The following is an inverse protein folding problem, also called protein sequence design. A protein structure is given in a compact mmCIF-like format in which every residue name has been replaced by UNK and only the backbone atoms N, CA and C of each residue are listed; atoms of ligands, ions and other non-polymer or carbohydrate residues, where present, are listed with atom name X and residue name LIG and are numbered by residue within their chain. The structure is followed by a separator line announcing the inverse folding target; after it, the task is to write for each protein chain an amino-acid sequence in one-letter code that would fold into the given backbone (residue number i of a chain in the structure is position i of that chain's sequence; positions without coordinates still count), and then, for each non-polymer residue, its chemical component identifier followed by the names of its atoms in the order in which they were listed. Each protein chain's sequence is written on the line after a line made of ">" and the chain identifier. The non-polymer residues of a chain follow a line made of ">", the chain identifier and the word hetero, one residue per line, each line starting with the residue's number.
data_IF_133567256023
#
_entry.id   IF_133567256023
#
_cell.length_a   1.000
_cell.length_b   1.000
_cell.length_c   1.000
_cell.angle_alpha   90.00
_cell.angle_beta   90.00
_cell.angle_gamma   90.00
#
_symmetry.space_group_name_H-M   'P 1'
#
loop_
_entity.id
_entity.type
_entity.pdbx_description
1 polymer ?
#
# COMPACT_ATOMS: atom_id res chain seq x y z
N UNK A 1 -1.44 46.71 -72.76
CA UNK A 1 -2.55 46.21 -71.63
C UNK A 1 -1.61 45.36 -71.23
N UNK A 2 -0.59 45.29 -70.22
CA UNK A 2 0.06 44.62 -68.92
C UNK A 2 -0.74 44.46 -67.94
N UNK A 3 -0.81 42.90 -67.90
CA UNK A 3 -1.39 42.37 -66.68
C UNK A 3 -0.45 41.75 -65.82
N UNK A 4 -0.50 42.56 -64.07
CA UNK A 4 0.51 42.42 -63.38
C UNK A 4 -0.56 40.64 -63.10
N UNK A 5 -0.01 39.67 -62.22
CA UNK A 5 -0.19 38.61 -61.52
C UNK A 5 0.41 39.02 -59.86
N UNK A 6 -0.65 39.61 -59.21
CA UNK A 6 -0.37 39.38 -58.08
C UNK A 6 -0.56 37.83 -57.57
N UNK A 7 1.02 37.95 -57.00
CA UNK A 7 0.85 36.20 -56.51
C UNK A 7 0.24 36.50 -54.60
N UNK A 8 -0.77 35.53 -54.45
CA UNK A 8 -1.20 35.73 -53.17
C UNK A 8 -0.41 34.53 -51.66
N UNK A 9 0.49 35.02 -51.59
CA UNK A 9 1.34 33.76 -50.49
C UNK A 9 0.41 33.44 -48.95
N UNK A 10 -0.17 32.23 -49.15
CA UNK A 10 -0.57 31.59 -48.06
C UNK A 10 0.13 31.21 -47.04
N UNK A 11 0.61 31.92 -45.81
CA UNK A 11 1.29 31.41 -44.49
C UNK A 11 0.55 30.28 -44.21
N UNK A 12 1.22 28.82 -44.08
CA UNK A 12 0.37 28.25 -43.46
C UNK A 12 1.31 28.56 -41.80
N UNK A 13 0.63 28.66 -40.70
CA UNK A 13 0.67 28.77 -39.16
C UNK A 13 0.75 27.21 -39.30
N UNK A 14 1.74 26.42 -38.90
CA UNK A 14 2.07 25.11 -38.31
C UNK A 14 1.20 25.45 -36.87
N UNK A 15 -0.08 24.97 -36.22
CA UNK A 15 0.13 24.89 -34.87
C UNK A 15 0.07 23.38 -34.55
N UNK A 16 1.66 23.67 -33.74
CA UNK A 16 2.43 22.22 -32.95
C UNK A 16 1.43 22.35 -31.25
N UNK A 17 -0.14 21.33 -31.43
CA UNK A 17 -0.32 20.95 -30.82
C UNK A 17 0.58 19.96 -29.51
N UNK A 18 1.34 20.39 -28.77
CA UNK A 18 2.23 19.63 -27.59
C UNK A 18 0.68 18.60 -27.30
N UNK A 19 1.01 17.51 -27.78
CA UNK A 19 -0.14 16.48 -26.29
C UNK A 19 0.34 16.89 -25.15
N UNK A 20 -0.66 17.35 -24.25
CA UNK A 20 0.21 17.23 -22.83
C UNK A 20 -0.72 15.23 -22.58
N UNK A 21 1.00 14.74 -22.14
CA UNK A 21 0.83 13.66 -22.10
C UNK A 21 0.10 13.42 -20.52
N UNK A 22 -1.45 13.45 -20.15
CA UNK A 22 -2.13 13.51 -19.20
C UNK A 22 -1.02 11.65 -18.75
N UNK A 23 -1.00 11.86 -17.16
CA UNK A 23 -0.31 10.36 -17.20
C UNK A 23 -1.49 9.45 -16.70
N UNK A 24 -1.09 8.13 -17.01
CA UNK A 24 -2.20 7.18 -17.23
C UNK A 24 -3.08 6.92 -15.61
N UNK A 25 -4.31 6.80 -15.42
CA UNK A 25 -4.85 6.63 -14.56
C UNK A 25 -4.13 5.85 -13.56
N UNK A 26 -4.30 6.11 -12.16
CA UNK A 26 -3.01 4.80 -11.57
C UNK A 26 -1.72 4.62 -11.85
N UNK A 27 -0.98 5.56 -12.51
CA UNK A 27 0.36 6.24 -12.40
C UNK A 27 0.87 6.81 -11.23
N UNK A 28 2.14 6.78 -10.52
CA UNK A 28 2.53 7.49 -10.01
C UNK A 28 3.28 8.67 -10.56
N UNK A 29 2.58 9.92 -9.29
CA UNK A 29 3.17 11.25 -9.96
C UNK A 29 4.68 11.41 -10.26
N UNK A 30 5.51 12.11 -10.56
CA UNK A 30 6.84 12.05 -10.94
C UNK A 30 7.37 12.47 -9.30
N UNK A 31 6.20 12.95 -8.22
CA UNK A 31 7.26 13.74 -7.12
C UNK A 31 6.93 12.43 -5.87
N UNK A 32 5.62 11.53 -6.45
CA UNK A 32 5.56 10.42 -5.28
C UNK A 32 6.17 9.13 -5.85
N UNK A 33 6.79 9.32 -7.38
CA UNK A 33 8.09 8.05 -7.31
C UNK A 33 9.15 8.98 -7.12
N UNK A 34 9.49 10.00 -6.78
CA UNK A 34 10.79 10.26 -6.17
C UNK A 34 10.80 9.95 -5.03
N UNK A 35 9.50 10.69 -4.06
CA UNK A 35 9.57 10.06 -2.68
C UNK A 35 9.41 8.39 -2.43
N UNK A 36 9.30 7.62 -3.46
CA UNK A 36 9.08 6.44 -3.00
C UNK A 36 10.93 5.84 -3.04
N UNK A 37 11.42 6.06 -4.08
CA UNK A 37 12.54 6.21 -3.98
C UNK A 37 13.85 6.69 -3.66
N UNK A 38 13.35 7.60 -2.81
CA UNK A 38 14.16 8.19 -1.67
C UNK A 38 14.01 7.53 -0.11
N UNK A 39 13.11 7.14 -0.15
CA UNK A 39 12.68 6.21 1.20
C UNK A 39 13.83 4.56 1.06
N UNK A 40 13.13 4.11 -0.14
CA UNK A 40 14.36 3.18 -0.34
C UNK A 40 15.84 3.21 -0.20
N UNK A 41 16.08 3.95 -0.78
CA UNK A 41 17.56 4.39 -0.81
C UNK A 41 18.16 4.72 0.52
N UNK A 42 17.23 6.00 1.22
CA UNK A 42 17.52 5.60 2.62
C UNK A 42 17.71 3.97 3.43
N UNK A 43 16.57 3.53 3.12
CA UNK A 43 16.24 2.13 3.48
C UNK A 43 17.65 0.97 4.03
N UNK A 44 18.39 0.88 4.91
CA UNK A 44 19.62 0.54 5.28
C UNK A 44 19.34 -0.84 5.55
N UNK A 45 18.21 -1.19 6.22
CA UNK A 45 17.80 -2.41 6.99
C UNK A 45 17.29 -3.39 5.97
N UNK A 46 16.43 -2.71 5.07
CA UNK A 46 15.76 -3.62 4.05
C UNK A 46 14.54 -4.05 4.38
N UNK A 47 13.81 -2.98 4.99
CA UNK A 47 12.30 -3.31 5.57
C UNK A 47 11.85 -2.81 4.82
N UNK A 48 11.80 -2.17 3.93
CA UNK A 48 10.56 -1.49 2.90
C UNK A 48 10.49 -2.93 2.19
N UNK A 49 9.14 -3.21 1.96
CA UNK A 49 8.56 -3.78 1.06
C UNK A 49 9.05 -3.48 -0.48
N UNK A 50 8.88 -4.57 -1.32
CA UNK A 50 9.56 -4.36 -2.57
C UNK A 50 8.20 -3.44 -3.37
N UNK A 51 8.81 -2.96 -4.64
CA UNK A 51 7.34 -1.81 -5.09
C UNK A 51 6.49 -2.68 -5.66
N UNK A 52 6.78 -3.63 -6.16
CA UNK A 52 5.40 -4.83 -6.74
C UNK A 52 5.22 -5.13 -5.63
N UNK A 53 5.32 -5.77 -4.48
CA UNK A 53 4.45 -5.80 -2.87
C UNK A 53 3.20 -4.86 -3.03
N UNK A 54 3.75 -3.09 -3.24
CA UNK A 54 3.32 -1.95 -2.72
C UNK A 54 2.09 -1.73 -3.61
N UNK A 55 2.66 -2.20 -5.26
CA UNK A 55 1.40 -1.98 -6.25
C UNK A 55 0.83 -3.10 -6.22
N UNK A 56 1.04 -4.28 -5.55
CA UNK A 56 -0.07 -5.50 -5.49
C UNK A 56 -1.28 -4.91 -4.33
N UNK A 57 -0.37 -4.36 -3.38
CA UNK A 57 -1.57 -4.01 -2.19
C UNK A 57 -2.04 -2.60 -2.64
N UNK A 58 -2.45 -1.92 -3.35
CA UNK A 58 -3.15 -0.64 -4.17
C UNK A 58 -3.79 -1.63 -4.93
N UNK A 59 -3.87 -2.75 -5.90
CA UNK A 59 -4.47 -3.48 -6.77
C UNK A 59 -6.04 -4.02 -5.57
N UNK A 60 -5.24 -4.93 -4.53
CA UNK A 60 -6.34 -5.54 -3.91
C UNK A 60 -7.08 -4.82 -2.84
N UNK A 61 -6.73 -3.19 -2.53
CA UNK A 61 -7.39 -2.24 -1.50
C UNK A 61 -8.89 -1.84 -2.99
N UNK A 62 -7.78 -1.55 -4.22
CA UNK A 62 -9.40 -0.88 -5.09
C UNK A 62 -10.22 -1.75 -5.42
N UNK A 63 -9.96 -3.76 -5.83
CA UNK A 63 -10.88 -4.80 -5.48
C UNK A 63 -11.31 -4.83 -4.47
N UNK A 64 -11.08 -4.80 -3.46
CA UNK A 64 -12.06 -4.66 -2.57
C UNK A 64 -13.05 -3.88 -1.62
N UNK A 65 -12.51 -2.58 -2.96
CA UNK A 65 -13.00 -1.13 -2.02
C UNK A 65 -12.67 -0.96 -1.00
N UNK A 66 -11.93 -1.11 -0.24
CA UNK A 66 -11.39 -1.09 0.89
C UNK A 66 -11.48 0.22 1.94
N UNK A 67 -12.79 0.40 3.01
CA UNK A 67 -12.66 1.57 3.62
C UNK A 67 -11.79 1.70 4.81
N UNK A 68 -11.39 0.60 5.20
CA UNK A 68 -10.60 0.65 6.89
C UNK A 68 -9.82 -0.67 6.59
N UNK A 69 -8.34 0.36 6.72
CA UNK A 69 -7.47 -0.72 6.51
C UNK A 69 -6.59 -0.27 7.65
N UNK A 70 -5.61 -1.69 8.20
CA UNK A 70 -5.28 -1.65 9.42
C UNK A 70 -3.98 -2.33 8.96
N UNK A 71 -2.77 -1.44 9.57
CA UNK A 71 -0.96 -1.65 8.78
C UNK A 71 -0.39 -2.17 10.23
N UNK A 72 0.27 -3.40 10.52
CA UNK A 72 0.95 -3.23 11.31
C UNK A 72 2.21 -3.95 11.48
N UNK A 73 3.18 -2.99 11.50
CA UNK A 73 4.66 -2.93 11.13
C UNK A 73 4.83 -1.58 10.31
N UNK A 74 5.21 -0.95 10.47
CA UNK A 74 5.12 0.54 8.95
C UNK A 74 6.30 0.83 9.18
N UNK A 75 7.91 0.40 9.90
CA UNK A 75 8.88 0.62 9.06
C UNK A 75 8.45 2.50 8.97
N UNK A 76 9.22 2.50 7.54
CA UNK A 76 10.02 3.27 7.13
C UNK A 76 8.27 4.06 6.63
N UNK A 77 7.57 4.02 6.68
CA UNK A 77 6.03 4.06 6.42
C UNK A 77 6.09 4.01 4.75
N UNK A 78 6.92 3.02 3.91
CA UNK A 78 6.74 2.89 2.36
C UNK A 78 6.02 2.18 2.02
N UNK A 79 5.36 0.91 3.12
CA UNK A 79 3.94 0.27 2.46
C UNK A 79 2.63 1.42 2.63
N UNK A 80 2.99 2.02 4.32
CA UNK A 80 1.94 2.95 4.07
C UNK A 80 1.65 3.49 3.46
N UNK A 81 2.42 4.49 2.63
CA UNK A 81 2.34 5.19 1.10
C UNK A 81 1.28 4.45 0.47
N UNK A 82 1.72 3.58 -0.24
CA UNK A 82 1.10 2.39 -1.09
C UNK A 82 -0.33 1.90 -0.46
N UNK A 83 -0.41 1.85 0.57
CA UNK A 83 -1.81 1.74 1.39
C UNK A 83 -2.77 2.91 1.01
N UNK A 84 -2.08 3.97 1.59
CA UNK A 84 -2.39 5.23 1.33
C UNK A 84 -3.60 5.68 0.50
N UNK A 85 -2.28 5.69 -0.70
CA UNK A 85 -2.57 5.68 -2.35
C UNK A 85 -4.00 5.03 -2.70
N UNK A 86 -4.00 3.59 -2.27
CA UNK A 86 -5.23 2.54 -2.41
C UNK A 86 -6.26 3.48 -1.53
N UNK A 87 -6.44 3.82 -0.58
CA UNK A 87 -7.00 4.29 0.69
C UNK A 87 -7.34 5.75 0.14
N UNK A 88 -6.69 6.25 -0.32
CA UNK A 88 -7.80 7.63 -1.22
C UNK A 88 -8.09 7.50 -2.02
N UNK A 89 -8.07 6.55 -2.93
CA UNK A 89 -9.05 5.86 -4.24
C UNK A 89 -10.17 5.23 -4.04
N UNK A 90 -10.01 4.49 -2.64
CA UNK A 90 -11.48 4.20 -2.59
C UNK A 90 -12.22 5.01 -1.38
N UNK A 91 -11.91 5.59 -1.33
CA UNK A 91 -12.71 6.76 -0.37
C UNK A 91 -12.49 6.33 1.22
N UNK A 92 -10.96 5.66 2.02
CA UNK A 92 -10.97 4.94 2.93
C UNK A 92 -9.80 5.68 3.70
N UNK A 93 -9.24 5.23 4.87
CA UNK A 93 -8.28 5.30 5.62
C UNK A 93 -7.41 3.75 6.29
N UNK A 94 -6.39 4.52 6.41
CA UNK A 94 -5.32 3.40 6.95
C UNK A 94 -4.86 3.94 8.53
N UNK A 95 -4.63 3.18 9.45
CA UNK A 95 -4.58 2.97 10.51
C UNK A 95 -2.98 2.17 10.41
N UNK A 96 -1.69 2.95 10.95
CA UNK A 96 -0.28 1.91 10.87
C UNK A 96 0.27 2.01 11.67
N UNK A 97 0.52 1.05 12.72
CA UNK A 97 1.46 0.71 14.24
C UNK A 97 2.98 0.48 13.89
N UNK A 98 3.39 1.55 14.37
CA UNK A 98 4.63 0.93 14.62
C UNK A 98 5.12 0.72 16.23
N UNK A 99 6.01 0.50 16.61
CA UNK A 99 6.20 -0.16 18.01
C UNK A 99 8.16 0.50 17.84
N UNK A 100 8.60 0.77 16.93
CA UNK A 100 10.06 1.80 17.59
C UNK A 100 9.21 3.15 17.21
N UNK A 101 10.15 3.89 18.43
CA UNK A 101 9.17 5.22 18.11
C UNK A 101 10.37 6.47 17.14
N UNK A 102 11.13 5.97 16.78
CA UNK A 102 12.08 6.85 15.68
C UNK A 102 11.53 6.47 14.64
N UNK A 103 11.31 4.92 14.07
CA UNK A 103 11.08 4.76 12.78
C UNK A 103 8.99 5.15 12.71
N UNK A 104 8.31 4.96 13.49
CA UNK A 104 7.18 5.85 13.65
C UNK A 104 7.23 7.31 13.05
N UNK A 105 8.04 7.90 13.81
CA UNK A 105 8.58 8.94 13.48
C UNK A 105 9.06 9.30 12.03
N UNK A 106 9.55 8.42 11.71
CA UNK A 106 10.41 8.70 10.60
C UNK A 106 9.16 8.75 9.64
N UNK A 107 7.93 7.36 9.67
CA UNK A 107 7.07 7.23 9.00
C UNK A 107 5.80 7.99 8.88
N UNK A 108 5.68 8.61 9.77
CA UNK A 108 4.52 9.95 10.12
C UNK A 108 5.53 11.07 9.13
N UNK A 109 6.88 11.11 9.02
CA UNK A 109 7.09 12.39 8.12
C UNK A 109 7.17 11.87 6.55
N UNK A 110 7.15 11.03 6.23
CA UNK A 110 7.17 10.31 5.27
C UNK A 110 5.83 10.44 4.46
N UNK A 111 5.22 9.63 5.51
CA UNK A 111 3.26 9.88 4.97
C UNK A 111 3.03 11.60 4.67
N UNK A 112 3.57 12.41 5.54
CA UNK A 112 3.66 13.84 5.46
C UNK A 112 4.15 14.43 3.94
N UNK A 113 5.09 14.26 3.89
CA UNK A 113 5.61 14.13 2.75
C UNK A 113 5.17 14.05 1.66
N UNK A 114 4.44 12.56 1.54
CA UNK A 114 3.54 12.10 0.21
C UNK A 114 2.22 12.58 0.53
N UNK A 115 1.89 13.91 1.23
CA UNK A 115 0.75 14.43 1.45
C UNK A 115 -0.25 13.23 1.31
N UNK A 116 -0.29 12.38 2.43
CA UNK A 116 -1.50 11.30 2.52
C UNK A 116 -1.45 11.26 4.28
N UNK A 117 -1.48 12.64 5.07
CA UNK A 117 -1.46 12.71 6.24
C UNK A 117 -3.25 12.85 6.94
N UNK A 118 -4.00 12.99 5.27
CA UNK A 118 -5.62 13.14 5.48
C UNK A 118 -6.28 11.63 5.53
N UNK A 119 -5.25 10.72 5.00
CA UNK A 119 -5.71 9.21 4.80
C UNK A 119 -5.47 8.03 5.62
N UNK A 120 -3.76 8.55 6.09
CA UNK A 120 -2.71 8.03 6.84
C UNK A 120 -2.22 7.97 7.97
N UNK A 121 -2.67 7.78 8.86
CA UNK A 121 -2.80 7.92 10.42
C UNK A 121 -1.77 6.88 10.89
N UNK A 122 -0.10 7.36 11.38
CA UNK A 122 0.62 6.51 12.03
C UNK A 122 0.25 6.88 13.64
N UNK A 123 0.54 5.59 14.16
CA UNK A 123 0.57 5.04 15.83
C UNK A 123 1.83 4.35 16.22
N UNK A 124 2.43 5.04 17.06
CA UNK A 124 3.28 4.64 17.63
C UNK A 124 2.96 3.88 19.09
N UNK A 125 3.24 2.46 18.81
CA UNK A 125 2.83 1.80 19.89
C UNK A 125 2.92 0.02 20.12
N UNK A 126 3.12 -0.53 20.66
CA UNK A 126 2.61 -2.02 20.64
C UNK A 126 1.54 -2.11 20.07
N UNK A 127 1.60 -3.01 19.01
CA UNK A 127 0.25 -3.57 18.33
C UNK A 127 -0.65 -4.01 19.21
N UNK A 128 0.00 -5.00 20.16
CA UNK A 128 -1.16 -5.35 21.52
C UNK A 128 -2.23 -5.11 22.10
N UNK A 129 -1.54 -3.72 22.27
CA UNK A 129 -2.05 -2.66 23.31
C UNK A 129 -2.92 -1.24 22.55
N UNK A 130 -2.22 -1.13 20.94
CA UNK A 130 -3.17 -0.38 20.34
C UNK A 130 -4.13 -0.62 19.49
N UNK A 131 -4.39 -2.33 19.18
CA UNK A 131 -5.44 -2.30 17.71
C UNK A 131 -6.34 -2.48 19.24
N UNK A 132 -6.78 -2.90 20.22
CA UNK A 132 -8.06 -2.96 20.84
C UNK A 132 -8.41 -1.70 21.18
N UNK A 133 -7.79 -0.20 21.21
CA UNK A 133 -7.92 0.47 21.49
C UNK A 133 -8.64 1.29 20.15
N UNK A 134 -8.62 1.04 18.52
CA UNK A 134 -9.34 1.09 17.62
C UNK A 134 -11.25 0.67 17.20
N UNK A 135 -11.53 1.58 17.24
CA UNK A 135 -13.24 1.09 16.64
C UNK A 135 -13.44 0.78 15.32
N UNK A 136 -15.04 -0.39 15.40
CA UNK A 136 -14.80 -0.62 13.89
C UNK A 136 -14.09 -2.25 13.79
N UNK A 137 -14.62 -2.56 12.54
CA UNK A 137 -13.89 -3.58 11.70
C UNK A 137 -13.00 -3.39 10.56
N UNK A 138 -12.57 -3.97 10.14
CA UNK A 138 -11.11 -3.93 9.21
C UNK A 138 -11.76 -4.60 7.78
N UNK A 139 -11.73 -3.84 6.68
CA UNK A 139 -12.04 -4.46 5.31
C UNK A 139 -10.55 -4.83 4.52
N UNK A 140 -9.44 -4.49 5.15
CA UNK A 140 -8.02 -5.20 4.84
C UNK A 140 -6.78 -5.05 6.01
N UNK A 141 -6.37 -5.86 6.09
CA UNK A 141 -5.55 -5.73 7.31
C UNK A 141 -3.90 -6.41 6.62
N UNK A 142 -3.00 -5.34 6.77
CA UNK A 142 -1.57 -5.60 6.50
C UNK A 142 -0.88 -5.95 7.38
N UNK A 143 0.13 -7.00 7.53
CA UNK A 143 1.15 -8.16 8.72
C UNK A 143 2.40 -7.55 8.20
N UNK A 144 2.96 -6.73 8.60
CA UNK A 144 4.59 -6.97 8.57
C UNK A 144 5.43 -6.80 9.63
N UNK A 145 5.25 -7.27 10.58
CA UNK A 145 5.55 -7.17 11.92
C UNK A 145 6.79 -8.28 12.31
N UNK A 146 7.23 -8.30 13.86
CA UNK A 146 7.41 -9.42 13.98
C UNK A 146 7.04 -10.96 14.06
N UNK A 147 8.30 -11.82 13.60
CA UNK A 147 7.40 -12.94 12.61
C UNK A 147 7.02 -13.89 13.76
N UNK A 148 7.72 -13.87 14.83
CA UNK A 148 6.78 -14.94 16.28
C UNK A 148 5.60 -14.60 16.51
N UNK A 149 5.18 -13.25 16.16
CA UNK A 149 4.40 -12.99 16.70
C UNK A 149 2.98 -12.74 15.87
N UNK A 150 2.70 -13.19 13.96
CA UNK A 150 1.90 -12.99 13.54
C UNK A 150 0.90 -14.37 13.91
N UNK A 151 1.12 -14.82 14.26
CA UNK A 151 -0.72 -16.06 14.96
C UNK A 151 -0.93 -15.40 15.69
N UNK A 152 -0.39 -14.59 16.75
CA UNK A 152 -0.75 -13.59 17.67
C UNK A 152 -1.72 -12.67 17.29
N UNK A 153 -1.26 -11.68 16.24
CA UNK A 153 -1.80 -10.66 15.92
C UNK A 153 -2.98 -11.24 14.75
N UNK A 154 -2.91 -12.47 14.25
CA UNK A 154 -4.50 -13.20 13.47
C UNK A 154 -5.18 -13.29 14.39
N UNK A 155 -4.88 -13.24 15.44
CA UNK A 155 -5.74 -14.11 16.39
C UNK A 155 -6.77 -12.95 16.98
N UNK A 156 -6.11 -11.79 17.35
CA UNK A 156 -6.30 -10.61 17.42
C UNK A 156 -7.59 -9.77 16.78
N UNK A 157 -6.80 -9.81 15.37
CA UNK A 157 -7.69 -9.07 14.45
C UNK A 157 -8.47 -10.06 13.64
N UNK A 158 -8.29 -11.27 13.21
CA UNK A 158 -9.45 -11.93 12.51
C UNK A 158 -11.21 -11.73 12.89
N UNK A 159 -11.43 -12.01 14.20
CA UNK A 159 -12.70 -11.67 14.31
C UNK A 159 -13.40 -10.39 14.77
N UNK A 160 -12.22 -9.47 14.08
CA UNK A 160 -12.72 -8.30 13.70
C UNK A 160 -12.62 -7.52 12.01
N UNK A 161 -12.27 -8.44 11.54
CA UNK A 161 -12.55 -8.56 10.00
C UNK A 161 -13.51 -8.40 9.33
N UNK A 162 -14.45 -7.59 8.48
CA UNK A 162 -15.41 -8.02 7.66
C UNK A 162 -15.65 -9.16 6.77
N UNK A 163 -16.48 -9.78 6.59
CA UNK A 163 -16.74 -10.72 5.62
C UNK A 163 -16.68 -10.27 4.29
N UNK A 164 -15.97 -11.13 3.62
CA UNK A 164 -15.30 -11.01 2.43
C UNK A 164 -13.78 -9.86 2.52
N UNK A 165 -13.14 -9.48 3.89
CA UNK A 165 -12.01 -8.88 4.43
C UNK A 165 -10.80 -9.62 3.57
N UNK A 166 -9.91 -8.53 3.59
CA UNK A 166 -8.45 -9.04 3.39
C UNK A 166 -7.56 -9.35 3.75
N UNK A 167 -6.95 -10.24 4.26
CA UNK A 167 -5.66 -10.46 5.22
C UNK A 167 -4.79 -10.43 4.93
N UNK A 168 -3.51 -9.65 4.59
CA UNK A 168 -2.01 -9.72 4.02
C UNK A 168 -1.38 -9.76 4.75
N UNK A 169 -0.35 -11.12 4.62
CA UNK A 169 1.12 -10.90 5.55
C UNK A 169 2.05 -11.41 4.80
N UNK A 170 3.26 -10.60 4.81
CA UNK A 170 4.51 -10.43 4.33
C UNK A 170 5.51 -11.31 4.72
N UNK A 171 6.43 -11.47 3.98
CA UNK A 171 8.07 -12.42 4.01
C UNK A 171 7.53 -13.86 4.27
N UNK A 172 6.16 -14.69 4.22
CA UNK A 172 5.31 -15.66 4.22
C UNK A 172 6.40 -17.06 3.28
N UNK A 173 7.29 -16.44 2.64
CA UNK A 173 8.25 -17.34 1.87
C UNK A 173 9.62 -17.12 2.24
N UNK A 174 10.44 -16.14 2.34
CA UNK A 174 11.74 -16.01 2.90
C UNK A 174 12.03 -16.16 4.37
N UNK A 175 10.60 -15.73 5.50
CA UNK A 175 10.76 -16.36 6.74
C UNK A 175 9.53 -17.44 7.50
N UNK A 176 9.48 -18.60 6.54
CA UNK A 176 8.57 -18.98 6.27
C UNK A 176 8.58 -19.98 8.02
N UNK A 177 9.60 -20.47 7.83
CA UNK A 177 10.11 -21.41 9.35
C UNK A 177 10.08 -20.74 11.04
N UNK A 178 9.98 -19.31 10.70
CA UNK A 178 9.76 -18.01 11.85
C UNK A 178 8.50 -17.91 12.10
N UNK A 179 7.48 -18.30 11.08
CA UNK A 179 5.81 -18.11 11.03
C UNK A 179 5.14 -19.21 10.88
N UNK A 180 5.76 -20.35 11.10
CA UNK A 180 5.07 -22.25 10.92
C UNK A 180 3.51 -22.26 11.34
N UNK A 181 3.46 -21.75 12.72
CA UNK A 181 1.86 -21.32 13.41
C UNK A 181 1.28 -20.54 12.25
N UNK A 182 1.18 -19.64 12.27
CA UNK A 182 0.43 -18.47 11.44
C UNK A 182 0.14 -18.99 10.19
N UNK A 183 1.06 -19.72 9.55
CA UNK A 183 0.97 -20.58 7.78
C UNK A 183 -0.35 -21.62 8.08
N UNK A 184 0.35 -22.71 8.94
CA UNK A 184 -0.78 -23.55 9.15
C UNK A 184 -2.29 -23.33 9.74
N UNK A 185 -2.08 -22.05 10.01
CA UNK A 185 -3.32 -21.37 10.73
C UNK A 185 -4.39 -21.10 9.97
N UNK A 186 -3.86 -20.16 8.81
CA UNK A 186 -4.43 -19.45 7.83
C UNK A 186 -4.60 -20.29 6.43
N UNK A 187 -3.89 -21.31 6.27
CA UNK A 187 -4.14 -22.02 4.94
C UNK A 187 -5.49 -23.01 5.70
N UNK A 188 -5.41 -23.74 6.79
CA UNK A 188 -6.19 -24.33 7.36
C UNK A 188 -7.82 -23.88 7.85
N UNK A 189 -7.30 -22.76 7.79
CA UNK A 189 -8.98 -22.14 8.63
C UNK A 189 -9.97 -22.19 7.87
N UNK A 190 -10.80 -22.61 8.38
CA UNK A 190 -12.47 -23.09 7.79
C UNK A 190 -13.09 -21.84 7.05
N UNK A 191 -13.09 -20.51 7.86
CA UNK A 191 -13.64 -18.81 7.59
C UNK A 191 -12.68 -18.28 6.52
N UNK A 192 -11.73 -19.07 5.89
CA UNK A 192 -10.61 -18.19 4.93
C UNK A 192 -10.61 -19.10 3.24
N UNK A 193 -10.42 -18.34 2.76
CA UNK A 193 -9.29 -19.27 1.28
C UNK A 193 -8.56 -18.24 1.16
N UNK A 194 -7.01 -19.20 1.57
CA UNK A 194 -5.91 -18.71 1.53
C UNK A 194 -5.22 -18.73 0.06
N UNK A 195 -4.45 -18.13 -1.02
CA UNK A 195 -3.37 -18.02 -1.78
C UNK A 195 -1.87 -17.84 -0.81
N UNK A 196 -0.56 -18.15 -1.53
CA UNK A 196 0.30 -17.40 -1.17
C UNK A 196 0.81 -16.93 -2.67
N UNK A 197 1.12 -15.67 -2.86
CA UNK A 197 1.81 -15.40 -4.30
C UNK A 197 3.09 -14.41 -4.23
N UNK A 198 3.98 -14.26 -4.67
CA UNK A 198 5.34 -13.96 -4.65
C UNK A 198 4.94 -12.35 -5.94
N UNK A 199 4.65 -11.68 -5.18
CA UNK A 199 4.70 -9.58 -6.03
C UNK A 199 6.22 -9.73 -6.04
N UNK A 200 6.38 -9.35 -4.82
CA UNK A 200 7.95 -9.52 -4.19
C UNK A 200 8.82 -10.66 -4.06
N UNK A 201 9.96 -10.67 -4.34
CA UNK A 201 10.62 -11.74 -3.80
C UNK A 201 10.39 -12.96 -2.73
N UNK A 202 9.66 -12.09 -1.56
CA UNK A 202 10.06 -12.43 -0.18
C UNK A 202 8.79 -13.39 0.19
N UNK A 203 7.28 -12.87 -0.36
CA UNK A 203 6.09 -13.94 -0.70
C UNK A 203 5.34 -13.30 0.26
N UNK A 204 4.22 -12.99 0.20
CA UNK A 204 2.63 -12.57 0.74
C UNK A 204 1.66 -13.72 0.57
N UNK A 205 0.91 -13.61 2.20
CA UNK A 205 -0.45 -14.53 1.72
C UNK A 205 -1.20 -13.46 1.54
N UNK A 206 -2.17 -13.97 0.79
CA UNK A 206 -3.31 -13.43 0.80
C UNK A 206 -4.67 -14.22 1.08
N UNK A 207 -5.83 -13.61 2.29
CA UNK A 207 -6.59 -14.85 2.83
C UNK A 207 -8.08 -13.85 2.92
N UNK A 208 -8.59 -14.33 2.05
CA UNK A 208 -9.75 -13.84 2.04
C UNK A 208 -11.06 -14.40 3.04
N UNK A 209 -11.56 -13.78 3.46
CA UNK A 209 -12.94 -13.85 4.92
C UNK A 209 -13.96 -14.60 4.25
N UNK A 210 -13.96 -15.37 3.95
CA UNK A 210 -15.66 -16.33 4.04
C UNK A 210 -16.59 -15.36 4.69
N UNK A 211 -17.74 -15.61 3.88
CA UNK A 211 -18.93 -14.66 4.54
C UNK A 211 -19.76 -15.62 4.76
#
# INVERSE_FOLDING_TARGET
>A
MRLTFAALAIALFAVTTTAQEHPSPGALTPQMDAILKSIKAADKGQLAVSEEDGRFMRVLIGLRNAKSILEIGAASGYSGIWLGLGARESHGHVVSIEFDPQRAKEAAANIQKAGLTDVVRVVHGDAFVEIPKLQGTFDLVFLDAWKPDYKRFFDMVYPRMDAGGVFLAHNVINKSSEMKPFLDTIQNHPGLFTSIVSPGSEGMSVSYKLR
#
